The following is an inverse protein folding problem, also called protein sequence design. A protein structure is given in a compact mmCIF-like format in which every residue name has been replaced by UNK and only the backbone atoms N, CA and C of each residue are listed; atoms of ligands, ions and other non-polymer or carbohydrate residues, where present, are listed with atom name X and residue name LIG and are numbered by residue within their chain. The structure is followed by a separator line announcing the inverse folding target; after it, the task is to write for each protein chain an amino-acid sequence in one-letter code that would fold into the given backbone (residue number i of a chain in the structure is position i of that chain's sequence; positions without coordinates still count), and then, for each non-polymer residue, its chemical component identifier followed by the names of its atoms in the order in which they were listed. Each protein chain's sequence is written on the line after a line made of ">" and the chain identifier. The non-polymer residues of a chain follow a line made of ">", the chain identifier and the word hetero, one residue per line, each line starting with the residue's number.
data_IF_362070022978
#
_entry.id   IF_362070022978
#
_cell.length_a   1.000
_cell.length_b   1.000
_cell.length_c   1.000
_cell.angle_alpha   90.00
_cell.angle_beta   90.00
_cell.angle_gamma   90.00
#
_symmetry.space_group_name_H-M   'P 1'
#
loop_
_entity.id
_entity.type
_entity.pdbx_description
1 polymer ?
#
# COMPACT_ATOMS: atom_id res chain seq x y z
N UNK A 1 -35.76 -15.12 87.76
CA UNK A 1 -35.52 -14.48 86.49
C UNK A 1 -34.55 -15.19 86.06
N UNK A 2 -34.44 -15.94 84.82
CA UNK A 2 -33.52 -16.60 84.07
C UNK A 2 -33.84 -15.46 82.41
N UNK A 3 -32.64 -14.17 81.74
CA UNK A 3 -33.15 -13.89 80.75
C UNK A 3 -32.65 -14.83 79.07
N UNK A 4 -33.21 -15.10 78.36
CA UNK A 4 -32.31 -16.25 77.43
C UNK A 4 -31.29 -15.16 76.75
N UNK A 5 -30.31 -15.67 76.85
CA UNK A 5 -29.12 -15.47 75.99
C UNK A 5 -29.03 -15.65 74.45
N UNK A 6 -29.34 -14.38 73.89
CA UNK A 6 -29.68 -14.40 71.89
C UNK A 6 -28.69 -15.18 71.94
N UNK A 7 -28.67 -16.28 70.65
CA UNK A 7 -27.29 -17.17 70.08
C UNK A 7 -26.90 -15.62 69.09
N UNK A 8 -25.39 -15.74 68.83
CA UNK A 8 -24.92 -14.81 67.97
C UNK A 8 -24.84 -15.58 66.60
N UNK A 9 -25.46 -14.30 66.42
CA UNK A 9 -26.23 -14.39 64.89
C UNK A 9 -25.32 -14.88 63.83
N UNK A 10 -23.59 -14.95 64.21
CA UNK A 10 -22.87 -15.09 63.12
C UNK A 10 -21.98 -16.27 63.55
N UNK A 11 -22.33 -17.26 63.03
CA UNK A 11 -21.05 -18.43 63.67
C UNK A 11 -19.62 -18.27 63.07
N UNK A 12 -18.71 -18.62 64.25
CA UNK A 12 -17.25 -18.24 64.13
C UNK A 12 -16.79 -18.76 62.25
N UNK A 13 -17.10 -19.98 62.05
CA UNK A 13 -16.64 -20.66 60.41
C UNK A 13 -17.39 -19.81 59.76
N UNK A 14 -18.63 -19.41 59.47
CA UNK A 14 -18.59 -18.31 58.71
C UNK A 14 -17.78 -17.17 58.22
N UNK A 15 -17.52 -16.88 59.68
CA UNK A 15 -16.72 -15.79 59.92
C UNK A 15 -15.29 -15.57 59.07
N UNK A 16 -14.84 -17.38 59.15
CA UNK A 16 -13.64 -17.60 58.66
C UNK A 16 -13.66 -18.19 56.95
N UNK A 17 -14.88 -18.36 56.77
CA UNK A 17 -15.72 -18.98 55.36
C UNK A 17 -15.63 -17.45 54.07
N UNK A 18 -15.83 -16.78 54.68
CA UNK A 18 -15.63 -14.54 54.62
C UNK A 18 -14.28 -14.29 54.18
N UNK A 19 -13.64 -14.71 55.35
CA UNK A 19 -12.36 -14.39 55.02
C UNK A 19 -11.36 -14.64 54.03
N UNK A 20 -11.79 -16.17 53.71
CA UNK A 20 -11.12 -17.25 52.93
C UNK A 20 -11.63 -16.53 51.74
N UNK A 21 -12.39 -16.81 51.61
CA UNK A 21 -13.28 -16.18 50.05
C UNK A 21 -12.65 -14.63 49.45
N UNK A 22 -12.77 -13.74 50.24
CA UNK A 22 -12.54 -12.33 49.74
C UNK A 22 -10.92 -12.70 49.69
N UNK A 23 -9.85 -13.43 50.35
CA UNK A 23 -8.51 -13.41 50.00
C UNK A 23 -8.76 -14.45 49.14
N UNK A 24 -9.40 -15.18 48.56
CA UNK A 24 -9.32 -15.79 47.18
C UNK A 24 -9.77 -15.33 46.01
N UNK A 25 -10.77 -14.62 45.98
CA UNK A 25 -11.39 -13.29 45.12
C UNK A 25 -9.99 -12.20 44.79
N UNK A 26 -9.44 -12.02 46.00
CA UNK A 26 -8.21 -11.14 45.93
C UNK A 26 -7.36 -11.42 44.78
N UNK A 27 -6.91 -12.40 45.20
CA UNK A 27 -6.03 -13.34 44.69
C UNK A 27 -6.10 -13.76 42.88
N UNK A 28 -7.47 -14.54 42.55
CA UNK A 28 -8.11 -14.27 41.29
C UNK A 28 -7.67 -12.96 40.51
N UNK A 29 -8.24 -12.19 40.87
CA UNK A 29 -8.46 -10.51 40.43
C UNK A 29 -6.60 -9.92 39.89
N UNK A 30 -6.01 -10.30 41.40
CA UNK A 30 -4.25 -10.43 41.43
C UNK A 30 -3.64 -10.89 40.44
N UNK A 31 -4.02 -12.13 40.18
CA UNK A 31 -3.51 -13.40 39.46
C UNK A 31 -3.62 -13.34 38.05
N UNK A 32 -5.18 -12.54 37.71
CA UNK A 32 -5.85 -12.11 36.20
C UNK A 32 -4.17 -10.85 35.72
N UNK A 33 -4.55 -10.09 36.61
CA UNK A 33 -3.71 -8.57 36.28
C UNK A 33 -1.66 -8.77 36.03
N UNK A 34 -1.60 -9.85 36.97
CA UNK A 34 -0.14 -10.02 36.34
C UNK A 34 0.27 -10.84 35.67
N UNK A 35 -0.88 -11.95 35.17
CA UNK A 35 -0.52 -12.81 33.63
C UNK A 35 -0.25 -11.99 32.20
N UNK A 36 -1.83 -11.01 32.37
CA UNK A 36 -1.62 -9.72 31.45
C UNK A 36 -0.18 -9.21 31.29
N UNK A 37 0.07 -8.41 32.23
CA UNK A 37 1.42 -7.91 32.06
C UNK A 37 2.63 -8.12 31.31
N UNK A 38 3.16 -9.65 31.64
CA UNK A 38 3.75 -10.57 30.74
C UNK A 38 3.65 -10.72 29.59
N UNK A 39 2.39 -10.93 29.49
CA UNK A 39 1.78 -11.08 27.68
C UNK A 39 2.53 -9.75 26.63
N UNK A 40 2.20 -8.62 27.38
CA UNK A 40 1.86 -7.43 26.72
C UNK A 40 3.54 -6.96 26.20
N UNK A 41 4.12 -7.28 27.68
CA UNK A 41 5.87 -6.89 27.23
C UNK A 41 6.28 -7.65 26.28
N UNK A 42 6.30 -8.96 25.91
CA UNK A 42 6.98 -9.95 24.75
C UNK A 42 6.39 -9.44 23.66
N UNK A 43 4.72 -8.99 23.72
CA UNK A 43 4.55 -9.04 22.15
C UNK A 43 5.04 -7.41 21.80
N UNK A 44 5.19 -6.52 22.86
CA UNK A 44 5.59 -5.45 22.51
C UNK A 44 7.47 -5.26 21.87
N UNK A 45 8.12 -6.15 22.64
CA UNK A 45 9.26 -6.42 22.03
C UNK A 45 9.18 -7.15 20.45
N UNK A 46 8.65 -7.97 20.13
CA UNK A 46 8.46 -8.75 18.93
C UNK A 46 8.10 -7.76 18.22
N UNK A 47 7.28 -7.28 17.81
CA UNK A 47 6.53 -5.71 17.30
C UNK A 47 7.86 -5.09 17.29
N UNK A 48 8.45 -4.20 18.31
CA UNK A 48 9.46 -3.46 17.47
C UNK A 48 10.74 -3.88 17.10
N UNK A 49 10.65 -5.21 17.25
CA UNK A 49 12.07 -5.90 16.33
C UNK A 49 11.52 -6.03 15.08
N UNK A 50 10.15 -6.35 14.90
CA UNK A 50 9.91 -6.54 13.29
C UNK A 50 10.13 -5.36 12.42
N UNK A 51 9.62 -4.35 13.33
CA UNK A 51 9.66 -2.88 12.73
C UNK A 51 11.41 -2.03 12.52
N UNK A 52 11.67 -2.38 13.49
CA UNK A 52 13.39 -1.96 13.41
C UNK A 52 13.79 -2.80 12.36
N UNK A 53 13.50 -4.06 12.26
CA UNK A 53 14.05 -4.95 10.64
C UNK A 53 13.89 -4.54 9.50
N UNK A 54 12.51 -3.98 9.28
CA UNK A 54 11.50 -3.51 8.08
C UNK A 54 12.48 -2.33 8.12
N UNK A 55 12.34 -1.43 8.87
CA UNK A 55 13.43 0.03 8.50
C UNK A 55 14.33 -0.32 7.68
N UNK A 56 15.27 -0.92 8.44
CA UNK A 56 16.99 -1.49 8.45
C UNK A 56 16.82 -1.65 6.67
N UNK A 57 15.99 -2.78 6.75
CA UNK A 57 15.93 -3.36 5.01
C UNK A 57 16.06 -2.04 4.17
N UNK A 58 14.75 -1.22 4.55
CA UNK A 58 14.54 -0.26 3.65
C UNK A 58 15.67 0.72 3.33
N UNK A 59 15.96 1.01 4.71
CA UNK A 59 17.38 2.32 4.28
C UNK A 59 18.44 1.09 3.42
N UNK A 60 18.61 -0.06 4.18
CA UNK A 60 19.49 -0.77 2.81
C UNK A 60 19.63 -0.54 1.42
N UNK A 61 17.61 -0.84 1.19
CA UNK A 61 17.44 -0.57 0.22
C UNK A 61 17.82 0.82 -0.59
N UNK A 62 17.00 1.84 0.29
CA UNK A 62 17.32 3.01 -0.27
C UNK A 62 19.18 3.75 0.03
N UNK A 63 19.64 2.95 0.38
CA UNK A 63 20.92 3.28 -0.03
C UNK A 63 21.97 2.67 -1.05
N UNK A 64 21.06 1.50 -1.32
CA UNK A 64 21.58 0.81 -2.82
C UNK A 64 21.22 1.54 -3.65
N UNK A 65 19.87 2.19 -3.86
CA UNK A 65 19.57 2.19 -4.84
C UNK A 65 20.10 4.28 -4.98
N UNK A 66 20.76 4.86 -4.09
CA UNK A 66 21.01 5.90 -4.06
C UNK A 66 22.55 5.69 -4.92
N UNK A 67 23.15 4.93 -4.36
CA UNK A 67 24.45 4.54 -4.40
C UNK A 67 24.97 3.75 -6.13
N UNK A 68 23.64 3.91 -6.72
CA UNK A 68 23.08 2.95 -8.02
C UNK A 68 22.92 4.29 -9.39
N UNK A 69 22.12 5.27 -8.55
CA UNK A 69 21.84 6.36 -9.42
C UNK A 69 23.15 7.51 -9.24
N UNK A 70 23.62 7.77 -8.49
CA UNK A 70 24.89 7.95 -8.22
C UNK A 70 26.04 7.64 -9.41
N UNK A 71 26.07 7.12 -9.64
CA UNK A 71 26.85 6.53 -10.68
C UNK A 71 27.11 7.15 -11.98
N UNK A 72 27.92 7.68 -12.48
CA UNK A 72 27.77 8.30 -14.61
C UNK A 72 27.71 7.39 -15.27
N UNK A 73 27.31 5.71 -15.18
CA UNK A 73 27.07 5.16 -15.66
C UNK A 73 25.51 5.44 -16.15
N UNK A 74 25.14 5.09 -14.70
CA UNK A 74 23.44 5.14 -14.60
C UNK A 74 22.51 6.88 -15.49
N UNK A 75 23.28 7.26 -15.33
CA UNK A 75 23.14 9.07 -15.95
C UNK A 75 23.14 8.62 -17.22
N UNK A 76 24.26 8.53 -17.69
CA UNK A 76 24.41 8.35 -19.11
C UNK A 76 23.31 7.15 -19.70
N UNK A 77 22.87 6.05 -19.26
CA UNK A 77 21.86 5.15 -19.36
C UNK A 77 20.51 5.78 -19.69
N UNK A 78 20.23 6.43 -18.54
CA UNK A 78 19.20 7.26 -17.99
C UNK A 78 18.97 7.79 -19.27
N UNK A 79 20.05 9.15 -19.82
CA UNK A 79 19.84 10.12 -20.25
C UNK A 79 19.90 9.54 -21.82
N UNK A 80 19.98 8.21 -22.28
CA UNK A 80 19.94 7.64 -23.59
C UNK A 80 18.40 7.02 -23.13
N UNK A 81 18.14 6.56 -22.25
CA UNK A 81 16.98 5.70 -22.71
C UNK A 81 15.47 5.92 -21.79
N UNK A 82 15.85 6.97 -21.68
CA UNK A 82 14.47 7.47 -21.03
C UNK A 82 14.47 9.67 -21.07
N UNK A 83 15.54 9.94 -20.99
CA UNK A 83 15.61 11.43 -21.97
C UNK A 83 15.84 11.27 -23.14
N UNK A 84 16.26 10.39 -24.32
CA UNK A 84 16.50 10.46 -25.48
C UNK A 84 17.96 11.47 -25.45
N UNK A 85 18.32 11.81 -24.76
CA UNK A 85 19.63 12.70 -25.06
C UNK A 85 20.87 12.24 -26.02
N UNK A 86 21.12 13.24 -26.60
CA UNK A 86 22.64 12.74 -27.30
C UNK A 86 23.76 13.60 -26.49
N UNK A 87 24.87 13.00 -26.71
CA UNK A 87 26.16 13.85 -26.33
C UNK A 87 26.51 14.80 -27.01
N UNK A 88 27.23 15.36 -26.83
CA UNK A 88 27.90 17.11 -27.65
C UNK A 88 28.56 16.26 -29.12
N UNK A 89 28.21 16.24 -30.44
CA UNK A 89 28.99 15.81 -31.19
C UNK A 89 28.18 14.48 -32.05
N UNK A 90 27.38 13.73 -31.21
CA UNK A 90 26.47 12.65 -31.49
C UNK A 90 25.72 13.13 -32.92
N UNK A 91 25.50 12.37 -34.03
CA UNK A 91 24.27 13.02 -34.84
C UNK A 91 23.10 12.10 -34.75
N UNK A 92 22.27 12.67 -34.16
CA UNK A 92 20.99 11.96 -34.09
C UNK A 92 20.32 11.32 -35.57
N UNK A 93 19.96 9.97 -35.70
CA UNK A 93 19.22 9.70 -37.37
C UNK A 93 18.15 9.20 -36.54
N UNK A 94 17.06 10.06 -37.10
CA UNK A 94 15.43 9.70 -36.99
C UNK A 94 15.42 9.03 -38.26
N UNK A 95 14.50 7.88 -38.11
CA UNK A 95 14.12 7.00 -39.06
C UNK A 95 12.87 7.62 -39.77
N UNK A 96 13.01 8.78 -41.19
CA UNK A 96 11.74 9.33 -41.35
C UNK A 96 11.06 8.36 -42.58
N UNK A 97 9.94 7.38 -42.14
CA UNK A 97 9.88 6.55 -43.22
C UNK A 97 9.34 7.32 -44.15
N UNK A 98 10.04 7.36 -45.96
CA UNK A 98 9.85 8.18 -46.67
C UNK A 98 8.48 7.56 -46.98
N UNK A 99 7.23 7.92 -46.80
CA UNK A 99 6.26 7.22 -47.99
C UNK A 99 6.42 7.75 -49.00
N UNK A 100 6.92 6.91 -50.05
CA UNK A 100 7.37 7.41 -51.21
C UNK A 100 5.89 8.04 -52.24
N UNK A 101 6.17 9.44 -52.82
CA UNK A 101 5.48 9.50 -53.27
C UNK A 101 5.55 8.74 -54.94
N UNK A 102 4.42 7.71 -54.71
CA UNK A 102 4.74 6.95 -55.84
C UNK A 102 4.16 7.59 -57.13
N UNK A 103 5.17 7.65 -57.66
CA UNK A 103 4.95 8.12 -59.58
C UNK A 103 4.46 7.26 -60.28
N UNK A 104 3.49 7.15 -60.06
CA UNK A 104 2.73 6.98 -61.60
C UNK A 104 3.54 4.98 -62.34
N UNK A 105 2.52 3.97 -61.80
CA UNK A 105 2.64 2.77 -62.61
C UNK A 105 0.74 2.09 -62.11
N UNK A 106 0.15 2.31 -63.16
CA UNK A 106 -1.07 1.97 -62.93
C UNK A 106 -1.40 0.41 -63.11
N UNK A 107 -1.64 -0.25 -61.60
CA UNK A 107 -2.42 -1.18 -61.76
C UNK A 107 -3.44 -0.86 -60.37
N UNK A 108 -4.63 -1.05 -60.98
CA UNK A 108 -5.95 -1.03 -60.16
C UNK A 108 -5.62 -1.82 -58.95
N UNK A 109 -5.53 -1.95 -57.87
CA UNK A 109 -6.01 -2.81 -56.55
C UNK A 109 -6.92 -2.03 -56.03
N UNK A 110 -8.34 -2.64 -55.71
CA UNK A 110 -9.72 -2.01 -55.18
C UNK A 110 -9.07 -2.09 -53.80
N UNK A 111 -8.92 -0.68 -53.47
CA UNK A 111 -9.08 -0.08 -52.44
C UNK A 111 -10.09 -0.40 -51.87
N UNK A 112 -9.65 -0.94 -50.66
CA UNK A 112 -11.36 -1.24 -49.56
C UNK A 112 -11.20 0.60 -49.34
N UNK A 113 -12.43 0.94 -49.82
CA UNK A 113 -13.04 2.48 -49.90
C UNK A 113 -13.27 2.42 -48.12
N UNK A 114 -11.91 2.69 -47.32
CA UNK A 114 -12.10 3.15 -46.20
C UNK A 114 -12.36 4.58 -46.04
N UNK A 115 -14.00 4.82 -45.98
CA UNK A 115 -14.91 5.61 -45.75
C UNK A 115 -13.99 7.13 -45.04
N UNK A 116 -14.05 7.75 -45.43
CA UNK A 116 -13.25 9.09 -44.59
C UNK A 116 -13.87 9.45 -42.64
N UNK A 117 -13.11 8.95 -42.41
CA UNK A 117 -13.38 8.97 -40.97
C UNK A 117 -13.68 10.58 -41.26
N UNK A 118 -14.87 11.00 -40.01
CA UNK A 118 -14.35 12.88 -40.25
C UNK A 118 -13.80 12.80 -39.26
N UNK A 119 -12.46 13.56 -39.76
CA UNK A 119 -11.49 14.06 -38.64
C UNK A 119 -12.70 14.80 -37.17
N UNK A 120 -12.83 13.81 -36.26
CA UNK A 120 -13.68 13.56 -34.87
C UNK A 120 -12.52 14.32 -34.39
N UNK A 121 -12.19 15.90 -33.59
CA UNK A 121 -11.32 16.17 -32.44
C UNK A 121 -11.69 15.19 -31.11
N UNK A 122 -10.35 14.62 -30.60
CA UNK A 122 -10.31 13.51 -29.34
C UNK A 122 -11.03 14.12 -28.31
N UNK A 123 -11.58 14.94 -27.64
CA UNK A 123 -12.37 15.34 -27.00
C UNK A 123 -13.90 14.87 -26.86
N UNK A 124 -14.10 14.68 -28.52
CA UNK A 124 -15.65 13.76 -28.70
C UNK A 124 -15.72 12.42 -28.26
N UNK A 125 -14.40 11.39 -28.41
CA UNK A 125 -14.04 10.51 -28.30
C UNK A 125 -14.02 10.51 -26.58
N UNK A 126 -13.99 11.11 -25.63
CA UNK A 126 -13.82 11.51 -24.20
C UNK A 126 -14.87 11.40 -23.89
N UNK A 127 -15.81 12.33 -24.76
CA UNK A 127 -17.40 12.40 -23.91
C UNK A 127 -17.87 11.54 -23.92
N UNK A 128 -17.75 10.63 -25.71
CA UNK A 128 -18.62 9.55 -25.90
C UNK A 128 -18.18 8.56 -24.56
N UNK A 129 -17.25 8.50 -24.65
CA UNK A 129 -16.98 7.05 -23.53
C UNK A 129 -17.29 7.59 -22.12
N UNK A 130 -17.60 8.62 -21.62
CA UNK A 130 -17.84 9.04 -20.03
C UNK A 130 -19.44 9.14 -20.18
N UNK A 131 -20.20 9.76 -21.33
CA UNK A 131 -21.50 9.77 -21.37
C UNK A 131 -22.35 9.04 -22.24
N UNK A 132 -22.14 7.97 -23.15
CA UNK A 132 -22.64 7.43 -24.49
C UNK A 132 -23.66 7.51 -25.20
N UNK A 133 -23.48 9.36 -25.44
CA UNK A 133 -24.04 10.38 -26.09
C UNK A 133 -23.67 11.56 -27.00
N UNK A 134 -23.95 12.07 -27.83
CA UNK A 134 -23.68 12.75 -28.35
C UNK A 134 -23.82 14.08 -27.60
N UNK A 135 -22.96 14.85 -28.02
CA UNK A 135 -23.00 16.37 -26.92
C UNK A 135 -23.97 17.49 -27.71
N UNK A 136 -24.52 17.10 -28.83
CA UNK A 136 -24.95 18.07 -29.35
C UNK A 136 -26.61 17.83 -29.53
N UNK A 137 -27.28 16.45 -28.59
CA UNK A 137 -28.90 15.71 -28.59
C UNK A 137 -28.63 16.27 -27.02
N UNK A 138 -28.43 17.30 -26.77
CA UNK A 138 -29.51 18.04 -25.02
C UNK A 138 -30.54 18.71 -25.11
#
# INVERSE_FOLDING_TARGET
>A
MNRPKDPPLISGTQFMAIIVLTIAIFMIIDFGRRTTTAYYVSQAEEQLEADIQAELAKREKLLKRRDEVSKDEYVEQWAREQAHWVRSGDRPFILVESSASQGQGSAEQPTPSEAASPNVPNWYHWWKLFFDMEPWKL
#
